data_IF_021640461360
#
_entry.id   IF_021640461360
#
_cell.length_a   1.000
_cell.length_b   1.000
_cell.length_c   1.000
_cell.angle_alpha   90.00
_cell.angle_beta   90.00
_cell.angle_gamma   90.00
#
_symmetry.space_group_name_H-M   'P 1'
#
loop_
_entity.id
_entity.type
_entity.pdbx_description
1 polymer ?
#
# COMPACT_ATOMS: atom_id res chain seq x y z
N UNK A 1 -22.58 8.37 5.29
CA UNK A 1 -21.41 8.01 4.41
C UNK A 1 -20.72 7.23 4.85
N UNK A 2 -20.40 6.28 3.77
CA UNK A 2 -19.20 4.95 4.29
C UNK A 2 -17.74 5.83 4.69
N UNK A 3 -17.62 6.73 4.19
CA UNK A 3 -16.65 7.45 4.78
C UNK A 3 -16.41 8.42 5.70
N UNK A 4 -15.26 8.41 6.69
CA UNK A 4 -15.83 9.64 7.37
C UNK A 4 -15.07 10.82 7.28
N UNK A 5 -15.61 11.91 7.81
CA UNK A 5 -14.73 13.36 8.18
C UNK A 5 -13.62 12.83 8.81
N UNK A 6 -12.57 13.61 8.18
CA UNK A 6 -10.96 13.74 8.26
C UNK A 6 -10.14 12.27 8.03
N UNK A 7 -10.90 11.07 7.31
CA UNK A 7 -10.08 10.18 7.13
C UNK A 7 -9.58 10.12 6.02
N UNK A 8 -8.61 9.37 6.34
CA UNK A 8 -7.52 8.87 4.98
C UNK A 8 -7.89 8.05 4.12
N UNK A 9 -8.04 8.29 2.74
CA UNK A 9 -8.44 7.25 1.83
C UNK A 9 -7.54 7.36 0.79
N UNK A 10 -6.97 6.30 0.52
CA UNK A 10 -5.80 5.50 -0.15
C UNK A 10 -6.11 5.22 -1.16
N UNK A 11 -6.03 5.82 -2.62
CA UNK A 11 -6.50 5.29 -3.97
C UNK A 11 -5.54 4.71 -5.36
N UNK A 12 -5.77 3.71 -5.80
CA UNK A 12 -4.92 3.21 -6.93
C UNK A 12 -4.93 4.64 -8.11
N UNK A 13 -3.92 5.63 -8.73
CA UNK A 13 -3.71 6.99 -9.30
C UNK A 13 -4.60 5.89 -11.03
N UNK A 14 -4.09 4.74 -11.16
CA UNK A 14 -4.61 3.87 -12.72
C UNK A 14 -6.06 3.60 -13.08
N UNK A 15 -6.75 3.40 -11.61
CA UNK A 15 -7.80 2.55 -11.47
C UNK A 15 -8.97 3.35 -10.87
N UNK A 16 -8.74 4.17 -9.59
CA UNK A 16 -9.63 5.88 -9.75
C UNK A 16 -8.80 6.76 -10.15
N UNK A 17 -8.93 7.32 -11.21
CA UNK A 17 -8.83 8.61 -11.59
C UNK A 17 -9.48 9.88 -11.40
N UNK A 18 -10.89 9.56 -10.59
CA UNK A 18 -11.97 10.58 -10.24
C UNK A 18 -12.09 9.67 -8.50
N UNK A 19 -10.99 11.06 -7.78
CA UNK A 19 -11.38 10.47 -6.49
C UNK A 19 -12.78 11.15 -5.78
N UNK A 20 -12.96 10.15 -4.83
CA UNK A 20 -14.02 10.83 -4.05
C UNK A 20 -13.90 12.17 -3.23
N UNK A 21 -14.91 12.95 -3.53
CA UNK A 21 -14.89 14.35 -3.02
C UNK A 21 -15.97 13.92 -1.67
N UNK A 22 -15.59 15.03 -0.64
CA UNK A 22 -15.42 15.33 0.76
C UNK A 22 -14.87 15.35 1.43
N UNK A 23 -14.90 15.88 3.20
CA UNK A 23 -14.57 16.08 4.06
C UNK A 23 -13.25 15.32 4.43
N UNK A 24 -12.39 14.33 3.37
CA UNK A 24 -11.54 13.51 4.31
C UNK A 24 -10.40 13.75 3.23
N UNK A 25 -9.19 13.04 3.80
CA UNK A 25 -8.11 13.50 3.11
C UNK A 25 -7.49 12.55 1.90
N UNK A 26 -7.75 12.40 0.68
CA UNK A 26 -7.16 11.70 -0.40
C UNK A 26 -5.95 11.80 -0.64
N UNK A 27 -5.61 10.22 -1.18
CA UNK A 27 -3.80 10.34 -1.57
C UNK A 27 -4.03 9.14 -2.60
N UNK A 28 -3.48 9.42 -4.18
CA UNK A 28 -3.23 8.68 -4.95
C UNK A 28 -1.76 7.96 -5.19
N UNK A 29 -2.03 7.03 -5.63
CA UNK A 29 -0.62 6.53 -6.02
C UNK A 29 -0.35 4.90 -6.89
N UNK A 30 0.28 5.33 -7.98
CA UNK A 30 0.18 4.19 -8.69
C UNK A 30 0.90 2.73 -8.59
N UNK A 31 0.11 2.03 -7.73
CA UNK A 31 0.25 0.63 -7.21
C UNK A 31 -0.06 -0.11 -7.66
N UNK A 32 -0.45 -0.83 -8.98
CA UNK A 32 -0.63 -1.19 -10.00
C UNK A 32 0.50 -1.11 -10.87
N UNK A 33 0.34 0.18 -11.24
CA UNK A 33 1.88 0.52 -12.03
C UNK A 33 2.76 -0.39 -11.86
N UNK A 34 3.25 0.35 -10.14
CA UNK A 34 4.48 -0.29 -9.44
C UNK A 34 4.60 -2.01 -9.32
N UNK A 35 3.37 -2.64 -8.74
CA UNK A 35 3.35 -3.87 -8.99
C UNK A 35 4.12 -4.58 -10.66
N UNK A 36 3.32 -3.80 -11.85
CA UNK A 36 3.98 -4.48 -12.69
C UNK A 36 5.59 -4.32 -13.09
N UNK A 37 6.33 -3.21 -12.59
CA UNK A 37 7.21 -3.10 -12.39
C UNK A 37 8.05 -3.66 -12.11
N UNK A 38 7.63 -4.11 -10.71
CA UNK A 38 8.25 -5.48 -9.84
C UNK A 38 7.96 -7.05 -10.43
N UNK A 39 7.18 -6.96 -11.88
CA UNK A 39 7.13 -8.04 -12.53
C UNK A 39 5.99 -9.02 -11.93
N UNK A 40 4.96 -8.61 -11.34
CA UNK A 40 3.65 -9.01 -10.51
C UNK A 40 2.50 -8.35 -10.63
N UNK A 41 1.54 -7.74 -10.98
CA UNK A 41 0.51 -7.13 -10.78
C UNK A 41 0.09 -7.74 -9.44
N UNK A 42 -0.20 -8.61 -9.26
CA UNK A 42 -1.48 -9.23 -7.99
C UNK A 42 -0.55 -8.93 -6.55
N UNK A 43 0.78 -8.38 -6.74
CA UNK A 43 1.33 -7.82 -5.38
C UNK A 43 1.06 -6.33 -4.93
N UNK A 44 -0.04 -5.45 -5.72
CA UNK A 44 -0.23 -4.38 -5.85
C UNK A 44 -0.88 -3.99 -4.05
N UNK A 45 -1.26 -5.04 -3.59
CA UNK A 45 -2.08 -5.11 -2.47
C UNK A 45 -0.84 -4.62 -1.44
N UNK A 46 0.32 -5.56 -1.36
CA UNK A 46 1.54 -5.75 -0.69
C UNK A 46 2.01 -3.99 -0.28
N UNK A 47 2.04 -3.29 -1.54
CA UNK A 47 2.30 -2.16 -1.90
C UNK A 47 1.56 -0.73 -0.90
N UNK A 48 0.14 -1.23 -1.45
CA UNK A 48 -0.68 -0.37 -0.77
C UNK A 48 -0.75 -0.68 0.70
N UNK A 49 -0.68 -1.65 1.44
CA UNK A 49 -0.63 -2.17 2.68
C UNK A 49 0.69 -1.68 3.72
N UNK A 50 1.86 -1.35 2.61
CA UNK A 50 2.95 -0.15 3.19
C UNK A 50 2.75 1.01 3.16
N UNK A 51 1.81 2.03 1.93
CA UNK A 51 1.39 2.72 2.58
C UNK A 51 0.68 3.20 3.20
N UNK A 52 -0.53 2.15 3.38
CA UNK A 52 -1.35 2.23 4.32
C UNK A 52 -0.80 2.51 5.45
N UNK A 53 -0.10 1.88 6.37
CA UNK A 53 1.05 1.90 7.46
C UNK A 53 1.77 3.06 7.49
N UNK A 54 2.68 3.27 6.56
CA UNK A 54 3.94 4.44 6.35
C UNK A 54 3.19 5.56 7.11
N UNK A 55 1.65 5.69 6.09
CA UNK A 55 1.06 7.03 6.59
C UNK A 55 0.36 7.13 7.78
N UNK A 56 -0.32 6.23 8.45
CA UNK A 56 -1.27 5.51 9.20
C UNK A 56 -0.71 5.57 10.39
N UNK A 57 0.70 4.99 10.61
CA UNK A 57 1.81 3.86 11.82
C UNK A 57 0.88 3.16 12.29
N UNK A 58 -0.64 2.63 12.24
CA UNK A 58 -1.36 1.18 12.29
C UNK A 58 -0.46 0.11 12.96
N UNK A 59 0.85 0.35 12.38
CA UNK A 59 2.07 -1.34 12.52
C UNK A 59 3.07 -0.41 11.96
N UNK A 60 3.79 -1.19 13.19
CA UNK A 60 5.36 -1.43 12.61
C UNK A 60 5.80 -2.19 11.57
N UNK A 61 6.52 -1.26 10.73
CA UNK A 61 7.02 -2.01 10.03
C UNK A 61 7.71 -3.43 10.27
N UNK A 62 8.30 -3.33 11.30
CA UNK A 62 9.21 -4.97 11.91
C UNK A 62 8.17 -5.72 12.21
N UNK A 63 6.92 -5.49 12.49
CA UNK A 63 5.88 -6.28 12.72
C UNK A 63 5.49 -6.77 11.15
N UNK A 64 5.15 -6.27 10.57
CA UNK A 64 4.76 -6.84 9.04
C UNK A 64 5.50 -7.71 8.38
N UNK A 65 7.02 -7.22 8.40
CA UNK A 65 8.36 -7.85 7.86
C UNK A 65 8.14 -9.17 8.53
N UNK A 66 8.19 -9.62 9.87
CA UNK A 66 8.12 -10.24 10.77
C UNK A 66 7.08 -11.71 10.28
N UNK A 67 5.82 -11.06 10.26
CA UNK A 67 4.58 -11.68 9.68
C UNK A 67 4.81 -12.17 8.66
N UNK A 68 5.26 -11.28 7.32
CA UNK A 68 5.70 -12.03 5.73
C UNK A 68 6.61 -12.72 6.26
N UNK A 69 8.06 -13.52 6.83
CA UNK A 69 8.60 -14.18 6.65
C UNK A 69 7.68 -15.28 7.52
N UNK A 70 7.03 -15.48 8.37
CA UNK A 70 6.18 -16.56 8.61
C UNK A 70 5.53 -16.92 7.82
N UNK A 71 4.68 -16.05 7.44
CA UNK A 71 3.24 -16.96 6.18
C UNK A 71 3.36 -16.76 4.77
N UNK A 72 4.80 -15.98 4.35
CA UNK A 72 4.79 -16.02 2.88
C UNK A 72 4.90 -17.11 2.45
N UNK A 73 4.65 -17.68 1.40
CA UNK A 73 5.25 -18.91 0.77
C UNK A 73 6.76 -18.25 0.50
N UNK A 74 7.39 -19.02 0.26
CA UNK A 74 9.40 -19.05 0.41
C UNK A 74 9.03 -18.30 -1.53
N UNK A 75 8.49 -18.97 -2.07
CA UNK A 75 8.72 -18.00 -3.85
C UNK A 75 8.35 -16.63 -3.66
N UNK A 76 7.40 -16.33 -2.69
CA UNK A 76 6.59 -14.67 -2.90
C UNK A 76 7.25 -13.89 -1.71
N UNK A 77 8.41 -14.23 -0.64
CA UNK A 77 9.41 -13.83 -0.07
C UNK A 77 9.24 -12.71 0.20
N UNK A 78 10.21 -12.53 -1.08
CA UNK A 78 11.52 -11.70 -1.54
C UNK A 78 10.18 -9.56 -2.61
N UNK A 79 9.90 -10.92 -3.02
CA UNK A 79 8.37 -9.91 -3.66
C UNK A 79 7.53 -8.80 -3.04
N UNK A 80 7.33 -9.58 -1.82
CA UNK A 80 6.53 -9.25 -1.16
C UNK A 80 6.94 -8.24 0.03
N UNK A 81 8.17 -8.90 0.61
CA UNK A 81 9.13 -7.71 0.79
C UNK A 81 9.97 -6.57 0.42
N UNK A 82 9.82 -6.61 -1.16
CA UNK A 82 10.18 -5.39 -1.72
C UNK A 82 9.04 -4.64 -1.98
N UNK A 83 7.79 -5.01 -2.29
CA UNK A 83 6.51 -4.76 -2.51
C UNK A 83 6.16 -3.95 -1.21
N UNK A 84 6.58 -4.45 0.19
CA UNK A 84 5.77 -3.79 1.08
C UNK A 84 7.23 -2.08 1.46
N UNK A 85 8.01 -2.79 1.42
CA UNK A 85 9.41 -1.36 1.23
C UNK A 85 8.75 -0.31 -0.01
N UNK A 86 8.47 -0.81 -1.13
CA UNK A 86 8.45 0.71 -1.87
C UNK A 86 6.81 1.29 -1.26
N UNK A 87 6.01 0.80 -0.62
CA UNK A 87 4.70 0.94 -0.24
C UNK A 87 5.19 2.09 0.91
N UNK A 88 5.82 1.46 2.05
CA UNK A 88 6.25 2.67 3.29
C UNK A 88 7.25 3.51 2.33
N UNK A 89 8.10 3.24 1.28
CA UNK A 89 8.51 4.83 0.49
C UNK A 89 7.65 5.97 0.15
N UNK A 90 6.71 5.28 -0.63
CA UNK A 90 5.46 6.40 -0.95
C UNK A 90 4.88 6.70 -0.06
N UNK A 91 4.55 6.91 1.44
CA UNK A 91 4.52 7.16 2.38
C UNK A 91 4.49 8.56 2.77
N UNK A 92 6.45 8.40 2.53
CA UNK A 92 7.61 9.45 3.14
C UNK A 92 7.54 10.53 1.77
N UNK A 93 7.30 10.19 0.57
CA UNK A 93 6.81 11.19 -0.23
C UNK A 93 5.71 11.99 -0.50
#
# INVERSE_FOLDING_TARGET
PLLKKEGTVLADSKRVPELPQGAFRCRSFPFVEKARELGNERIANMIGLGALCGISSLCARKSLETTLKQKSPSRFLELNLSALDLGFAMALS
#
